data_IF_694815268116
#
_entry.id   IF_694815268116
#
_cell.length_a   1.000
_cell.length_b   1.000
_cell.length_c   1.000
_cell.angle_alpha   90.00
_cell.angle_beta   90.00
_cell.angle_gamma   90.00
#
_symmetry.space_group_name_H-M   'P 1'
#
loop_
_entity.id
_entity.type
_entity.pdbx_description
1 polymer ?
#
# COMPACT_ATOMS: atom_id res chain seq x y z
N UNK A 1 -47.85 106.77 -16.36
CA UNK A 1 -47.41 106.05 -15.12
C UNK A 1 -46.25 104.81 -15.40
N UNK A 2 -45.55 104.60 -14.22
CA UNK A 2 -44.25 104.83 -14.30
C UNK A 2 -43.54 103.44 -14.20
N UNK A 3 -42.11 103.42 -14.07
CA UNK A 3 -41.52 102.50 -13.46
C UNK A 3 -40.78 101.80 -13.79
N UNK A 4 -39.11 101.77 -14.02
CA UNK A 4 -38.15 100.73 -13.36
C UNK A 4 -37.69 99.69 -13.52
N UNK A 5 -36.53 99.93 -14.60
CA UNK A 5 -35.36 98.64 -14.11
C UNK A 5 -34.32 98.77 -15.52
N UNK A 6 -33.18 99.41 -15.95
CA UNK A 6 -32.22 99.23 -15.37
C UNK A 6 -31.41 97.78 -15.38
N UNK A 7 -30.54 98.16 -15.73
CA UNK A 7 -29.25 96.97 -16.18
C UNK A 7 -28.94 96.35 -17.17
N UNK A 8 -27.86 96.41 -17.65
CA UNK A 8 -27.15 95.49 -18.61
C UNK A 8 -27.22 94.99 -19.75
N UNK A 9 -26.82 95.50 -20.52
CA UNK A 9 -25.90 94.61 -21.66
C UNK A 9 -25.29 95.85 -22.65
N UNK A 10 -24.17 95.70 -22.94
CA UNK A 10 -23.81 96.81 -24.05
C UNK A 10 -22.75 95.50 -25.19
N UNK A 11 -23.73 94.65 -25.71
CA UNK A 11 -23.46 93.99 -26.74
C UNK A 11 -23.88 94.32 -28.27
N UNK A 12 -23.91 95.21 -28.87
CA UNK A 12 -24.43 94.45 -30.35
C UNK A 12 -23.01 94.16 -30.57
N UNK A 13 -23.67 92.69 -31.05
CA UNK A 13 -23.11 91.92 -32.05
C UNK A 13 -22.46 92.49 -33.73
N UNK A 14 -21.47 93.50 -33.53
CA UNK A 14 -20.82 94.20 -34.27
C UNK A 14 -19.97 93.09 -35.61
N UNK A 15 -20.30 92.07 -36.29
CA UNK A 15 -19.10 91.45 -36.67
C UNK A 15 -18.66 92.02 -38.42
N UNK A 16 -18.05 93.69 -37.06
CA UNK A 16 -16.85 94.46 -38.05
C UNK A 16 -15.98 95.00 -37.55
N UNK A 17 -15.53 94.54 -36.31
CA UNK A 17 -14.27 94.54 -35.67
C UNK A 17 -13.67 93.27 -35.66
N UNK A 18 -14.45 91.89 -35.72
CA UNK A 18 -13.65 90.83 -35.83
C UNK A 18 -13.13 90.11 -37.13
N UNK A 19 -13.03 91.27 -38.11
CA UNK A 19 -11.90 91.04 -39.29
C UNK A 19 -11.22 92.09 -39.52
N UNK A 20 -10.10 91.78 -38.75
CA UNK A 20 -9.00 92.46 -39.05
C UNK A 20 -8.32 92.97 -40.26
N UNK A 21 -7.49 93.69 -41.15
CA UNK A 21 -7.55 93.30 -42.49
C UNK A 21 -6.72 92.43 -42.86
N UNK A 22 -6.32 92.12 -44.11
CA UNK A 22 -5.83 90.76 -44.36
C UNK A 22 -4.49 90.67 -43.85
N UNK A 23 -3.48 91.64 -43.82
CA UNK A 23 -2.24 91.79 -43.46
C UNK A 23 -1.90 91.19 -41.92
N UNK A 24 -2.85 91.54 -41.08
CA UNK A 24 -3.04 91.29 -39.52
C UNK A 24 -3.32 89.50 -39.36
N UNK A 25 -4.73 89.75 -39.78
CA UNK A 25 -4.68 87.93 -40.10
C UNK A 25 -4.23 87.00 -40.99
N UNK A 26 -3.38 87.30 -41.94
CA UNK A 26 -2.36 86.66 -42.04
C UNK A 26 -1.05 86.55 -41.44
N UNK A 27 -0.86 87.72 -40.50
CA UNK A 27 0.57 87.50 -39.53
C UNK A 27 -0.12 86.74 -38.15
N UNK A 28 -1.30 87.11 -37.95
CA UNK A 28 -2.04 85.71 -36.58
C UNK A 28 -2.25 84.43 -37.23
N UNK A 29 -2.29 83.93 -38.53
CA UNK A 29 -2.49 82.99 -38.95
C UNK A 29 -0.95 82.45 -39.46
N UNK A 30 -0.08 82.80 -39.53
CA UNK A 30 1.53 82.69 -39.39
C UNK A 30 1.89 82.19 -38.37
N UNK A 31 1.90 83.45 -37.15
CA UNK A 31 2.38 82.99 -36.05
C UNK A 31 1.46 81.60 -35.10
N UNK A 32 0.05 81.78 -35.44
CA UNK A 32 -0.76 80.48 -34.75
C UNK A 32 0.29 79.08 -35.53
N UNK A 33 0.04 79.25 -37.12
CA UNK A 33 0.82 77.65 -37.36
C UNK A 33 1.87 77.87 -37.00
N UNK A 34 3.27 78.77 -36.49
CA UNK A 34 4.33 78.35 -35.97
C UNK A 34 4.42 77.62 -34.95
N UNK A 35 3.69 78.20 -33.81
CA UNK A 35 3.13 77.79 -32.53
C UNK A 35 3.00 76.42 -32.68
N UNK A 36 1.70 76.21 -33.50
CA UNK A 36 0.97 74.98 -33.98
C UNK A 36 1.73 73.87 -34.19
N UNK A 37 3.07 74.03 -35.22
CA UNK A 37 3.44 72.80 -35.93
C UNK A 37 4.45 73.07 -34.83
N UNK A 38 5.05 73.91 -33.94
CA UNK A 38 6.33 72.97 -32.94
C UNK A 38 5.52 72.20 -31.50
N UNK A 39 4.12 72.54 -31.54
CA UNK A 39 3.29 72.29 -30.72
C UNK A 39 3.13 70.23 -30.91
N UNK A 40 2.81 70.65 -32.50
CA UNK A 40 1.85 69.23 -33.41
C UNK A 40 3.56 68.26 -33.44
N UNK A 41 5.15 68.98 -33.35
CA UNK A 41 6.51 68.27 -33.58
C UNK A 41 6.69 67.95 -31.94
N UNK A 42 6.18 68.36 -31.04
CA UNK A 42 6.73 67.96 -29.61
C UNK A 42 5.63 67.24 -28.78
N UNK A 43 4.30 67.15 -28.86
CA UNK A 43 3.07 67.00 -28.35
C UNK A 43 2.72 65.85 -29.02
N UNK A 44 2.46 65.46 -30.19
CA UNK A 44 2.22 64.57 -30.89
C UNK A 44 2.54 62.93 -30.33
N UNK A 45 4.06 63.45 -30.84
CA UNK A 45 5.06 62.27 -30.15
C UNK A 45 5.35 61.56 -29.00
N UNK A 46 4.75 62.58 -27.97
CA UNK A 46 4.64 62.00 -26.38
C UNK A 46 3.40 61.60 -26.22
N UNK A 47 2.61 61.68 -26.94
CA UNK A 47 1.09 61.05 -26.65
C UNK A 47 1.11 59.97 -27.18
N UNK A 48 1.77 59.99 -28.40
CA UNK A 48 1.67 58.76 -29.35
C UNK A 48 2.57 57.38 -28.53
N UNK A 49 3.21 58.15 -27.60
CA UNK A 49 4.31 57.10 -27.01
C UNK A 49 3.88 56.36 -25.56
N UNK A 50 3.30 57.19 -25.00
CA UNK A 50 2.22 56.73 -24.16
C UNK A 50 0.88 56.11 -24.27
N UNK A 51 0.41 55.72 -25.67
CA UNK A 51 -0.63 55.44 -26.46
C UNK A 51 0.16 54.11 -26.66
N UNK A 52 1.08 54.04 -26.85
CA UNK A 52 1.74 53.07 -27.92
C UNK A 52 2.30 52.00 -26.33
N UNK A 53 2.82 52.57 -25.50
CA UNK A 53 3.15 51.83 -23.94
C UNK A 53 2.17 51.40 -23.44
N UNK A 54 0.73 52.00 -23.35
CA UNK A 54 -0.26 50.94 -22.61
C UNK A 54 -1.07 50.15 -23.56
N UNK A 55 -0.64 50.42 -24.96
CA UNK A 55 -1.47 49.18 -25.59
C UNK A 55 -0.42 47.81 -25.46
N UNK A 56 0.89 48.33 -25.74
CA UNK A 56 1.99 47.37 -25.52
C UNK A 56 1.87 46.65 -24.05
N UNK A 57 1.72 47.48 -23.12
CA UNK A 57 1.13 46.66 -21.90
C UNK A 57 0.12 46.47 -21.67
N UNK A 58 -1.17 46.00 -22.41
CA UNK A 58 -2.31 45.41 -22.87
C UNK A 58 -2.30 44.30 -23.26
N UNK A 59 -1.33 44.43 -24.68
CA UNK A 59 -1.26 43.34 -25.30
C UNK A 59 -0.05 42.08 -24.35
N UNK A 60 0.50 42.53 -23.96
CA UNK A 60 1.93 42.05 -23.24
C UNK A 60 0.99 41.02 -22.41
N UNK A 61 -0.63 41.63 -21.60
CA UNK A 61 -0.50 41.06 -19.99
C UNK A 61 -1.91 40.18 -20.59
N UNK A 62 -2.49 40.27 -22.23
CA UNK A 62 -3.26 39.34 -22.12
C UNK A 62 -2.31 38.20 -22.65
N UNK A 63 -1.73 38.28 -23.62
CA UNK A 63 -0.86 37.66 -24.39
C UNK A 63 0.04 36.19 -23.15
N UNK A 64 0.59 36.90 -22.11
CA UNK A 64 0.61 36.55 -20.65
C UNK A 64 -0.15 35.53 -20.06
N UNK A 65 -1.34 36.42 -19.52
CA UNK A 65 -2.54 35.93 -19.23
C UNK A 65 -2.98 34.44 -19.77
N UNK A 66 -3.45 34.90 -21.45
CA UNK A 66 -3.41 33.50 -22.13
C UNK A 66 -2.56 32.03 -21.99
N UNK A 67 -1.19 32.72 -22.09
CA UNK A 67 0.08 31.74 -21.78
C UNK A 67 -0.07 30.89 -20.62
N UNK A 68 -0.54 31.67 -19.27
CA UNK A 68 -0.51 30.54 -17.83
C UNK A 68 -1.57 30.44 -17.93
N UNK A 69 -3.11 30.38 -18.69
CA UNK A 69 -3.76 29.80 -18.33
C UNK A 69 -3.90 28.70 -19.60
N UNK A 70 -3.08 28.38 -20.49
CA UNK A 70 -3.05 27.56 -21.55
C UNK A 70 -1.85 26.16 -20.80
N UNK A 71 -0.87 26.76 -19.86
CA UNK A 71 0.27 26.37 -19.11
C UNK A 71 -0.86 25.34 -17.81
N UNK A 72 -1.62 26.07 -17.34
CA UNK A 72 -2.63 25.92 -16.14
C UNK A 72 -3.29 24.54 -16.56
N UNK A 73 -4.31 24.76 -18.07
CA UNK A 73 -4.46 24.12 -18.25
C UNK A 73 -3.83 22.78 -18.60
N UNK A 74 -2.69 22.66 -19.58
CA UNK A 74 -2.04 21.96 -19.44
C UNK A 74 -1.38 20.84 -18.05
N UNK A 75 -1.12 21.55 -17.31
CA UNK A 75 -0.82 21.42 -15.85
C UNK A 75 -1.68 20.12 -15.09
N UNK A 76 -3.41 20.65 -15.48
CA UNK A 76 -4.26 20.08 -15.30
C UNK A 76 -4.47 18.61 -15.63
N UNK A 77 -4.67 18.98 -17.57
CA UNK A 77 -4.64 17.65 -17.92
C UNK A 77 -2.99 16.51 -17.58
N UNK A 78 -2.13 16.78 -17.48
CA UNK A 78 -1.28 15.78 -17.20
C UNK A 78 -1.34 15.56 -15.19
N UNK A 79 -1.63 16.08 -14.48
CA UNK A 79 -2.44 16.07 -13.46
C UNK A 79 -3.03 14.99 -13.23
N UNK A 80 -4.45 15.28 -13.90
CA UNK A 80 -5.63 14.11 -14.51
C UNK A 80 -4.87 12.83 -14.77
N UNK A 81 -4.30 12.79 -15.66
CA UNK A 81 -3.81 11.81 -16.18
C UNK A 81 -3.28 11.04 -15.24
N UNK A 82 -1.52 11.22 -14.58
CA UNK A 82 -1.46 10.96 -13.84
C UNK A 82 -1.61 10.53 -12.49
N UNK A 83 -3.17 11.11 -11.94
CA UNK A 83 -3.99 10.67 -10.81
C UNK A 83 -4.53 9.63 -11.77
N UNK A 84 -5.13 9.65 -12.84
CA UNK A 84 -6.12 8.31 -13.74
C UNK A 84 -4.68 6.87 -13.32
N UNK A 85 -3.51 7.35 -13.80
CA UNK A 85 -2.22 6.49 -14.19
C UNK A 85 -2.27 5.85 -12.71
N UNK A 86 -2.19 6.13 -11.64
CA UNK A 86 -2.20 6.00 -10.26
C UNK A 86 -3.26 4.75 -9.89
N UNK A 87 -4.27 5.48 -10.33
CA UNK A 87 -5.41 4.22 -9.84
C UNK A 87 -5.81 3.61 -10.53
N UNK A 88 -5.46 3.34 -12.03
CA UNK A 88 -5.09 1.89 -12.30
C UNK A 88 -4.09 0.83 -12.18
N UNK A 89 -2.67 1.78 -11.80
CA UNK A 89 -1.69 0.95 -11.33
C UNK A 89 -2.31 0.64 -9.93
N UNK A 90 -2.78 1.14 -8.87
CA UNK A 90 -2.94 0.86 -7.40
C UNK A 90 -4.25 -0.36 -7.52
N UNK A 91 -4.62 -0.61 -8.86
CA UNK A 91 -6.08 -1.52 -9.04
C UNK A 91 -5.59 -2.80 -9.62
N UNK A 92 -4.56 -2.17 -10.32
CA UNK A 92 -3.60 -3.90 -10.84
C UNK A 92 -3.13 -4.25 -9.95
N UNK A 93 -1.98 -3.35 -8.66
CA UNK A 93 -1.60 -4.34 -7.86
C UNK A 93 -2.59 -4.60 -6.68
N UNK A 94 -3.49 -4.42 -6.71
CA UNK A 94 -4.42 -4.82 -5.51
C UNK A 94 -5.49 -6.23 -6.63
N UNK A 95 -5.54 -6.34 -7.91
CA UNK A 95 -5.65 -7.47 -8.34
C UNK A 95 -4.70 -8.27 -8.51
N UNK A 96 -3.23 -8.42 -8.45
CA UNK A 96 -2.36 -8.86 -8.60
C UNK A 96 -2.08 -9.38 -6.64
N UNK A 97 -2.57 -8.78 -5.74
CA UNK A 97 -2.36 -9.02 -4.37
C UNK A 97 -3.21 -10.15 -4.40
N UNK A 98 -4.37 -9.88 -4.84
CA UNK A 98 -5.59 -10.64 -4.31
C UNK A 98 -5.19 -12.17 -5.27
N UNK A 99 -4.84 -12.42 -6.24
CA UNK A 99 -4.45 -13.61 -7.30
C UNK A 99 -3.55 -14.32 -6.72
N UNK A 100 -2.60 -13.53 -6.01
CA UNK A 100 -1.71 -13.83 -5.83
C UNK A 100 -1.26 -14.72 -3.70
N UNK A 101 -2.27 -13.63 -2.99
CA UNK A 101 -2.96 -14.01 -1.92
C UNK A 101 -3.70 -15.67 -2.02
N UNK A 102 -4.38 -15.38 -3.05
CA UNK A 102 -5.63 -16.66 -3.48
C UNK A 102 -4.63 -17.58 -3.73
N UNK A 103 -3.68 -17.59 -4.29
CA UNK A 103 -2.43 -18.78 -4.81
C UNK A 103 -2.03 -19.39 -3.56
N UNK A 104 -1.70 -18.56 -2.64
CA UNK A 104 -0.47 -18.61 -1.44
C UNK A 104 -1.67 -19.78 -0.48
N UNK A 105 -2.52 -19.29 -0.55
CA UNK A 105 -3.44 -19.91 0.48
C UNK A 105 -3.87 -20.97 -0.16
N UNK A 106 -4.01 -21.12 -1.04
CA UNK A 106 -4.33 -22.78 -1.92
C UNK A 106 -2.84 -23.84 -1.52
N UNK A 107 -1.67 -23.22 -1.88
CA UNK A 107 -0.25 -23.44 -1.57
C UNK A 107 0.08 -23.83 0.01
N UNK A 108 -0.41 -23.40 0.68
CA UNK A 108 -0.47 -23.54 1.77
C UNK A 108 -1.13 -24.58 2.75
N UNK A 109 -2.68 -24.59 2.17
CA UNK A 109 -3.02 -25.34 2.34
C UNK A 109 -3.01 -26.44 2.02
N UNK A 110 -2.64 -26.94 0.58
CA UNK A 110 -2.06 -28.11 -0.17
C UNK A 110 -0.93 -28.49 0.97
N UNK A 111 -0.27 -27.89 1.37
CA UNK A 111 1.21 -28.11 1.80
C UNK A 111 0.63 -28.66 2.98
N UNK A 112 -0.01 -27.95 4.35
CA UNK A 112 -0.54 -28.54 5.20
C UNK A 112 -1.42 -29.58 5.23
N UNK A 113 -1.85 -30.10 4.41
CA UNK A 113 -2.66 -31.27 3.84
C UNK A 113 -1.55 -32.33 3.64
N UNK A 114 -0.81 -32.62 2.88
CA UNK A 114 0.34 -33.37 2.96
C UNK A 114 1.48 -33.68 4.52
N UNK A 115 1.52 -32.56 4.98
CA UNK A 115 2.36 -32.97 6.01
C UNK A 115 1.55 -33.20 6.98
N UNK A 116 0.00 -33.37 6.96
CA UNK A 116 -1.22 -33.95 8.16
C UNK A 116 -0.88 -35.37 7.52
N UNK A 117 -1.03 -35.25 6.60
CA UNK A 117 -0.60 -36.95 6.09
C UNK A 117 0.31 -37.53 5.95
N UNK A 118 1.49 -36.89 6.01
CA UNK A 118 2.85 -37.75 6.31
C UNK A 118 2.74 -37.81 7.77
N UNK A 119 2.35 -36.77 8.73
CA UNK A 119 2.07 -37.19 10.37
C UNK A 119 1.41 -38.27 10.55
N UNK A 120 0.15 -38.73 9.66
CA UNK A 120 -0.36 -39.80 10.36
C UNK A 120 0.21 -40.80 9.75
N UNK A 121 0.69 -41.37 8.99
CA UNK A 121 1.59 -42.43 8.06
C UNK A 121 2.55 -42.72 9.12
N UNK A 122 3.12 -41.56 9.77
CA UNK A 122 4.16 -41.84 10.43
C UNK A 122 3.83 -42.11 12.39
N UNK A 123 2.70 -41.36 12.42
CA UNK A 123 2.08 -41.82 13.65
C UNK A 123 1.28 -43.84 13.93
N UNK A 124 1.22 -43.94 12.21
CA UNK A 124 0.54 -45.13 12.13
C UNK A 124 1.79 -46.00 12.78
N UNK A 125 2.94 -46.08 11.90
CA UNK A 125 3.88 -46.63 12.12
C UNK A 125 4.65 -46.95 13.32
N UNK A 126 4.33 -45.32 14.25
CA UNK A 126 5.25 -45.34 15.39
C UNK A 126 4.12 -45.78 16.11
N UNK A 127 3.02 -46.17 16.36
CA UNK A 127 1.99 -47.11 16.53
C UNK A 127 2.19 -48.34 16.53
N UNK A 128 2.31 -48.80 15.61
CA UNK A 128 2.48 -50.48 15.00
C UNK A 128 3.64 -51.07 15.85
N UNK A 129 5.10 -50.03 15.80
CA UNK A 129 6.37 -50.76 16.60
C UNK A 129 5.90 -50.48 17.96
N UNK A 130 5.06 -49.30 18.37
CA UNK A 130 4.71 -49.66 20.03
C UNK A 130 3.99 -50.12 20.80
N UNK A 131 3.09 -51.30 19.94
CA UNK A 131 2.31 -52.16 19.85
C UNK A 131 3.29 -53.48 19.82
N UNK A 132 4.29 -54.11 18.66
CA UNK A 132 5.03 -54.98 18.97
C UNK A 132 6.01 -54.77 20.37
N UNK A 133 6.37 -53.68 20.78
CA UNK A 133 7.39 -53.51 21.62
C UNK A 133 6.46 -54.15 22.96
N UNK A 134 5.21 -53.18 23.48
CA UNK A 134 4.45 -53.67 24.35
C UNK A 134 4.25 -55.27 24.85
N UNK A 135 3.89 -55.60 23.29
CA UNK A 135 3.02 -57.60 23.47
C UNK A 135 4.56 -58.27 23.74
N UNK A 136 5.66 -57.58 23.11
CA UNK A 136 7.04 -58.53 23.83
C UNK A 136 7.47 -58.38 25.20
N UNK A 137 7.13 -57.28 25.84
CA UNK A 137 7.50 -56.76 27.10
C UNK A 137 6.63 -57.27 27.96
N UNK A 138 5.00 -57.74 27.71
CA UNK A 138 3.57 -57.72 28.55
C UNK A 138 3.89 -59.85 28.46
N UNK A 139 4.48 -60.35 27.26
CA UNK A 139 5.12 -61.58 27.61
C UNK A 139 5.96 -62.01 27.93
N UNK A 140 7.43 -61.33 28.34
CA UNK A 140 8.02 -61.20 29.05
C UNK A 140 7.95 -61.03 30.32
N UNK A 141 6.77 -60.28 31.05
CA UNK A 141 5.95 -60.25 31.92
C UNK A 141 5.63 -60.95 32.60
N UNK A 142 4.50 -61.95 32.04
CA UNK A 142 3.75 -63.39 32.37
C UNK A 142 4.69 -64.00 32.54
N UNK A 143 5.89 -64.60 31.35
CA UNK A 143 6.83 -65.76 31.85
C UNK A 143 7.41 -65.47 33.04
N UNK A 144 7.98 -64.11 33.32
CA UNK A 144 8.71 -64.23 34.82
C UNK A 144 7.82 -64.71 35.79
N UNK A 145 6.15 -63.70 35.90
CA UNK A 145 5.24 -64.17 36.79
C UNK A 145 5.36 -65.76 37.38
N UNK A 146 4.56 -65.89 35.87
CA UNK A 146 4.64 -67.66 35.67
C UNK A 146 5.80 -68.36 36.15
N UNK A 147 6.79 -67.88 36.26
CA UNK A 147 8.11 -69.15 36.76
C UNK A 147 8.20 -68.60 38.02
N UNK A 148 8.00 -67.28 38.60
CA UNK A 148 7.60 -67.07 40.21
C UNK A 148 6.64 -68.14 41.31
N UNK A 149 5.68 -67.80 39.87
CA UNK A 149 4.38 -68.74 40.73
C UNK A 149 4.74 -70.29 40.72
N UNK A 150 5.38 -70.71 39.62
CA UNK A 150 6.24 -72.29 39.52
C UNK A 150 7.18 -72.28 40.58
N UNK A 151 8.01 -71.49 40.65
CA UNK A 151 8.85 -71.84 41.74
C UNK A 151 8.22 -71.90 43.09
N UNK A 152 7.39 -71.13 43.69
CA UNK A 152 6.61 -71.03 44.88
C UNK A 152 5.88 -72.75 44.91
N UNK A 153 5.29 -72.51 43.76
CA UNK A 153 4.42 -73.95 43.98
C UNK A 153 5.36 -75.50 44.17
N UNK A 154 5.88 -75.52 43.65
CA UNK A 154 7.27 -76.72 43.91
C UNK A 154 8.29 -76.26 45.13
N UNK A 155 8.00 -75.22 45.21
CA UNK A 155 8.75 -74.59 46.80
C UNK A 155 8.14 -74.97 47.83
N UNK A 156 6.87 -75.15 47.90
CA UNK A 156 5.78 -75.52 48.43
C UNK A 156 5.95 -77.44 48.93
N UNK A 157 5.44 -77.72 47.31
CA UNK A 157 5.63 -79.17 47.15
C UNK A 157 6.85 -79.98 47.70
N UNK A 158 8.18 -79.27 47.94
CA UNK A 158 9.23 -79.53 47.68
C UNK A 158 9.62 -79.61 49.32
N UNK A 159 8.98 -78.47 50.12
CA UNK A 159 8.66 -78.52 51.40
C UNK A 159 7.81 -80.26 52.13
N UNK A 160 6.85 -79.81 51.62
CA UNK A 160 5.76 -80.96 52.07
C UNK A 160 6.55 -82.04 51.97
N UNK A 161 7.07 -82.72 50.51
CA UNK A 161 8.12 -84.04 50.65
C UNK A 161 9.18 -84.21 50.82
N UNK A 162 9.79 -83.04 51.69
CA UNK A 162 11.12 -82.94 52.07
C UNK A 162 11.21 -83.19 53.83
N UNK A 163 10.13 -84.12 54.14
CA UNK A 163 9.57 -84.66 55.33
C UNK A 163 10.40 -85.83 54.79
N UNK A 164 11.27 -86.14 55.79
CA UNK A 164 12.77 -87.46 55.70
C UNK A 164 12.21 -88.47 55.04
N UNK A 165 10.93 -89.14 55.59
CA UNK A 165 10.99 -90.09 54.98
C UNK A 165 10.59 -90.81 53.51
N UNK A 166 10.26 -89.98 52.59
CA UNK A 166 10.49 -90.01 51.17
C UNK A 166 11.98 -89.93 50.45
N UNK A 167 12.69 -89.43 51.08
CA UNK A 167 14.25 -89.29 50.73
C UNK A 167 14.93 -90.42 51.21
N UNK A 168 14.72 -90.81 52.42
CA UNK A 168 15.50 -91.81 52.92
C UNK A 168 15.17 -93.47 52.27
N UNK A 169 13.63 -93.18 51.52
CA UNK A 169 13.52 -94.31 50.93
C UNK A 169 13.94 -94.32 49.09
N UNK A 170 14.39 -93.32 48.74
CA UNK A 170 14.66 -93.53 47.46
C UNK A 170 16.17 -93.67 47.25
N UNK A 171 16.90 -92.94 48.56
CA UNK A 171 18.16 -93.19 48.47
C UNK A 171 18.58 -94.97 48.67
N UNK A 172 17.54 -95.76 49.35
CA UNK A 172 17.20 -96.80 50.04
C UNK A 172 17.81 -97.64 48.73
N UNK A 173 16.52 -97.42 47.59
CA UNK A 173 15.95 -98.05 46.46
C UNK A 173 17.34 -97.93 45.52
N UNK A 174 18.19 -97.03 45.19
CA UNK A 174 18.99 -97.00 44.71
C UNK A 174 20.43 -98.06 45.37
N UNK A 175 20.18 -97.97 46.40
CA UNK A 175 21.38 -98.65 47.49
C UNK A 175 21.28 -99.85 46.66
N UNK A 176 19.72 -100.19 46.91
CA UNK A 176 19.23 -101.52 46.54
C UNK A 176 19.44 -101.93 45.19
N UNK A 177 19.33 -100.91 43.58
CA UNK A 177 19.94 -101.46 42.60
C UNK A 177 21.50 -101.04 42.28
N UNK A 178 21.96 -100.58 42.98
CA UNK A 178 23.69 -100.41 42.92
C UNK A 178 23.94 -101.95 43.19
N UNK A 179 23.70 -102.42 44.50
CA UNK A 179 24.28 -103.85 44.89
C UNK A 179 23.49 -104.84 43.97
N UNK A 180 22.42 -104.51 43.40
CA UNK A 180 21.90 -105.67 41.83
C UNK A 180 22.56 -105.55 41.05
N UNK A 181 23.71 -104.42 40.82
CA UNK A 181 24.44 -104.69 38.84
C UNK A 181 25.56 -104.75 39.36
N UNK A 182 26.09 -105.33 40.33
CA UNK A 182 27.36 -106.25 40.45
C UNK A 182 27.69 -107.65 40.54
N UNK A 183 26.59 -108.49 40.14
CA UNK A 183 26.79 -109.32 39.77
C UNK A 183 26.52 -109.95 38.51
#
# INVERSE_FOLDING_TARGET
MPCAAQSLLPYGLGMGILIPGPASTVVGVVSFAVVFVWMAKVLLPRINKVLGERKDAIEGRTERAEQLAAEADEVLAKYREELAEARHEAARLRQGALEEGTQLIAEIRAAGLREREAMIVEAQARLAADRVIAETELRGDIVSLATELAGRVVGEALESVANSEIVDRFFSDLDARSVAGLQ
#
